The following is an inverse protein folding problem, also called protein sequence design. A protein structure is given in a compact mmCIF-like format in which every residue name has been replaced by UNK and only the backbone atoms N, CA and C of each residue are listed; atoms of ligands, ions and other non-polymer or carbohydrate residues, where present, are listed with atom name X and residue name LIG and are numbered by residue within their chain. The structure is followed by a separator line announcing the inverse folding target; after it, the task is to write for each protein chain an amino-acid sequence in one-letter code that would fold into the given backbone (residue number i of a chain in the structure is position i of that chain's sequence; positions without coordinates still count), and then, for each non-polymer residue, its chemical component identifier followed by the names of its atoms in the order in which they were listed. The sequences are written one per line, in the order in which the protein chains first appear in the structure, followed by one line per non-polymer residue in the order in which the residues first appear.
data_IF_797424467584
#
_entry.id   IF_797424467584
#
_cell.length_a   1.000
_cell.length_b   1.000
_cell.length_c   1.000
_cell.angle_alpha   90.00
_cell.angle_beta   90.00
_cell.angle_gamma   90.00
#
_symmetry.space_group_name_H-M   'P 1'
#
loop_
_entity.id
_entity.type
_entity.pdbx_description
1 polymer ?
#
# COMPACT_ATOMS: atom_id res chain seq x y z
N UNK A 1 -22.93 0.90 -5.92
CA UNK A 1 -21.37 1.05 -4.93
C UNK A 1 -21.20 1.97 -6.86
N UNK A 2 -21.09 3.63 -6.85
CA UNK A 2 -20.85 4.47 -7.81
C UNK A 2 -19.30 4.74 -7.56
N UNK A 3 -19.16 5.60 -8.32
CA UNK A 3 -17.50 6.33 -8.27
C UNK A 3 -17.69 7.22 -7.14
N UNK A 4 -19.03 7.91 -7.05
CA UNK A 4 -18.79 8.88 -5.51
C UNK A 4 -18.50 8.12 -4.83
N UNK A 5 -18.96 7.08 -4.21
CA UNK A 5 -19.42 6.30 -3.06
C UNK A 5 -17.78 5.68 -3.03
N UNK A 6 -17.14 5.45 -4.14
CA UNK A 6 -16.06 4.43 -4.01
C UNK A 6 -15.07 5.65 -3.76
N UNK A 7 -15.06 6.76 -3.79
CA UNK A 7 -14.16 7.89 -3.44
C UNK A 7 -14.12 8.16 -1.41
N UNK A 8 -15.28 7.88 -1.17
CA UNK A 8 -15.68 8.41 -0.05
C UNK A 8 -15.40 7.36 0.46
N UNK A 9 -15.52 6.11 0.21
CA UNK A 9 -14.94 4.82 1.20
C UNK A 9 -13.21 4.88 0.73
N UNK A 10 -12.89 5.29 -0.23
CA UNK A 10 -11.04 5.31 -0.37
C UNK A 10 -10.60 6.53 0.85
N UNK A 11 -11.58 7.02 0.67
CA UNK A 11 -11.20 8.55 2.43
C UNK A 11 -11.06 7.86 3.72
N UNK A 12 -12.22 7.17 3.59
CA UNK A 12 -12.32 6.72 4.92
C UNK A 12 -11.39 5.59 5.13
N UNK A 13 -10.67 4.58 4.09
CA UNK A 13 -9.46 4.22 4.20
C UNK A 13 -8.25 4.40 4.03
N UNK A 14 -8.34 5.89 3.91
CA UNK A 14 -6.81 6.68 4.03
C UNK A 14 -6.12 6.26 2.74
N UNK A 15 -6.79 5.89 1.88
CA UNK A 15 -5.98 5.68 0.65
C UNK A 15 -6.21 7.28 -0.45
N UNK A 16 -4.69 7.66 -0.47
CA UNK A 16 -4.35 8.84 -1.01
C UNK A 16 -4.88 9.26 -2.42
N UNK A 17 -5.56 9.85 -2.95
CA UNK A 17 -5.93 10.56 -4.18
C UNK A 17 -4.80 10.58 -5.46
N UNK A 18 -3.77 10.62 -5.20
CA UNK A 18 -2.62 10.45 -6.01
C UNK A 18 -2.61 9.03 -6.69
N UNK A 19 -3.52 8.09 -6.07
CA UNK A 19 -3.22 6.39 -6.49
C UNK A 19 -4.05 5.96 -7.74
N UNK A 20 -5.38 6.99 -7.38
CA UNK A 20 -6.34 6.66 -8.65
C UNK A 20 -6.64 8.00 -9.34
N UNK A 21 -7.38 8.00 -10.51
CA UNK A 21 -7.56 8.60 -11.38
C UNK A 21 -8.78 8.20 -11.83
N UNK A 22 -9.89 8.75 -11.35
CA UNK A 22 -11.37 8.75 -11.42
C UNK A 22 -11.78 9.66 -12.59
N UNK A 23 -12.02 9.44 -13.80
CA UNK A 23 -12.37 10.87 -14.45
C UNK A 23 -13.85 11.44 -14.76
N UNK A 24 -13.70 12.57 -14.04
CA UNK A 24 -14.94 13.95 -13.54
C UNK A 24 -14.94 13.86 -12.19
N UNK A 25 -14.27 13.06 -11.43
CA UNK A 25 -14.00 13.57 -10.00
C UNK A 25 -12.82 14.68 -9.34
N UNK A 26 -11.84 13.81 -10.03
CA UNK A 26 -10.57 14.62 -9.17
C UNK A 26 -9.62 14.90 -10.50
N UNK A 27 -9.10 16.23 -10.44
CA UNK A 27 -7.67 16.81 -11.55
C UNK A 27 -6.57 16.62 -10.87
N UNK A 28 -5.88 15.20 -10.42
CA UNK A 28 -4.81 15.45 -9.39
C UNK A 28 -3.48 16.08 -10.27
N UNK A 29 -3.18 17.06 -9.68
CA UNK A 29 -2.18 17.69 -10.27
C UNK A 29 -0.75 17.06 -9.98
N UNK A 30 -0.78 15.80 -9.26
CA UNK A 30 0.81 14.98 -9.05
C UNK A 30 0.18 13.65 -9.50
N UNK A 31 0.68 13.41 -10.93
CA UNK A 31 0.53 11.49 -11.19
C UNK A 31 1.89 11.33 -10.61
N UNK A 32 1.78 9.42 -10.28
CA UNK A 32 2.49 9.01 -9.47
C UNK A 32 3.06 8.18 -10.57
N UNK A 33 4.05 7.69 -10.32
CA UNK A 33 4.77 7.00 -11.42
C UNK A 33 4.02 5.38 -11.68
N UNK A 34 3.51 5.06 -10.58
CA UNK A 34 2.32 3.85 -10.74
C UNK A 34 0.79 4.52 -10.25
N UNK A 35 -0.06 4.09 -11.02
CA UNK A 35 -1.43 4.70 -10.36
C UNK A 35 -2.95 3.95 -11.34
N UNK A 36 -3.99 3.06 -11.00
CA UNK A 36 -5.06 3.03 -11.47
C UNK A 36 -5.78 4.18 -11.94
N UNK A 37 -6.41 3.48 -13.26
CA UNK A 37 -7.65 4.41 -13.69
C UNK A 37 -8.62 3.69 -13.94
N UNK A 38 -10.23 4.02 -14.03
CA UNK A 38 -10.92 3.90 -14.18
C UNK A 38 -10.99 5.09 -15.97
N UNK A 39 -11.48 3.62 -16.93
CA UNK A 39 -11.53 4.39 -18.20
C UNK A 39 -12.82 3.74 -18.34
N UNK A 40 -14.53 4.75 -19.15
CA UNK A 40 -15.52 4.20 -19.97
C UNK A 40 -14.97 4.26 -21.44
N UNK A 41 -15.38 2.99 -21.46
CA UNK A 41 -15.11 2.12 -22.95
C UNK A 41 -16.32 2.13 -24.07
N UNK A 42 -17.27 2.47 -24.56
CA UNK A 42 -18.69 2.48 -25.24
C UNK A 42 -19.35 2.47 -24.07
N UNK A 43 -20.00 1.32 -23.91
CA UNK A 43 -21.12 0.37 -22.96
C UNK A 43 -20.53 -0.42 -21.50
N UNK A 44 -19.13 -0.33 -21.94
CA UNK A 44 -18.40 -1.36 -20.51
C UNK A 44 -17.26 -0.11 -19.87
N UNK A 45 -16.50 -0.38 -18.97
CA UNK A 45 -16.07 0.02 -18.10
C UNK A 45 -14.86 -0.74 -17.81
N UNK A 46 -13.55 0.09 -17.99
CA UNK A 46 -12.36 -0.84 -17.70
C UNK A 46 -11.65 0.01 -17.07
N UNK A 47 -10.96 -1.11 -15.90
CA UNK A 47 -9.57 -0.59 -14.87
C UNK A 47 -8.21 -1.07 -15.54
N UNK A 48 -7.51 0.09 -15.81
CA UNK A 48 -6.29 0.26 -15.88
C UNK A 48 -5.33 0.23 -14.88
N UNK A 49 -4.20 0.04 -14.99
CA UNK A 49 -3.40 0.47 -13.92
C UNK A 49 -1.84 1.13 -15.27
N UNK A 50 -1.29 2.52 -14.81
CA UNK A 50 -0.44 3.25 -15.19
C UNK A 50 0.71 3.06 -14.63
N UNK A 51 1.67 2.55 -14.96
CA UNK A 51 3.05 2.71 -14.59
C UNK A 51 4.13 3.18 -15.51
N UNK A 52 4.70 4.00 -14.77
CA UNK A 52 6.41 4.52 -15.66
C UNK A 52 5.71 4.70 -17.50
N UNK A 53 4.50 5.66 -17.58
CA UNK A 53 4.11 6.32 -18.61
C UNK A 53 3.37 4.52 -19.27
N UNK A 54 3.26 3.66 -19.14
CA UNK A 54 2.85 2.50 -19.56
C UNK A 54 1.66 2.12 -19.06
N UNK A 55 0.50 2.22 -19.98
CA UNK A 55 -1.01 1.77 -19.65
C UNK A 55 -1.25 0.41 -19.80
N UNK A 56 -1.68 -0.38 -18.81
CA UNK A 56 -2.04 -1.55 -18.91
C UNK A 56 -3.32 -2.08 -18.17
N UNK A 57 -4.04 -2.67 -19.36
CA UNK A 57 -5.51 -2.84 -18.62
C UNK A 57 -5.75 -4.13 -18.26
N UNK A 58 -6.28 -3.90 -16.61
CA UNK A 58 -6.51 -5.39 -15.95
C UNK A 58 -7.39 -5.56 -16.19
N UNK A 59 -9.03 -5.49 -15.84
CA UNK A 59 -10.02 -5.72 -16.19
C UNK A 59 -10.91 -5.08 -16.68
N UNK A 60 -12.10 -5.61 -17.80
CA UNK A 60 -13.11 -4.35 -18.32
C UNK A 60 -13.72 -5.50 -17.42
N UNK A 61 -15.07 -4.89 -17.94
CA UNK A 61 -16.57 -4.84 -16.51
C UNK A 61 -17.53 -4.13 -17.27
N UNK A 62 -18.99 -4.55 -17.29
CA UNK A 62 -19.73 -4.55 -18.15
C UNK A 62 -20.63 -2.89 -17.54
N UNK A 63 -20.28 -3.07 -15.77
CA UNK A 63 -20.90 -1.85 -15.39
C UNK A 63 -20.02 -1.01 -14.41
N UNK A 64 -20.40 0.30 -14.12
CA UNK A 64 -19.82 1.04 -13.38
C UNK A 64 -19.29 0.72 -11.78
N UNK A 65 -20.43 0.34 -11.40
CA UNK A 65 -20.32 -1.06 -10.36
C UNK A 65 -19.61 -1.63 -10.03
N UNK A 66 -19.20 -2.63 -11.02
CA UNK A 66 -18.32 -4.24 -10.98
C UNK A 66 -17.41 -3.08 -10.78
N UNK A 67 -16.93 -2.35 -12.04
CA UNK A 67 -15.59 -1.80 -11.79
C UNK A 67 -14.81 -1.18 -11.07
N UNK A 68 -15.91 -0.23 -10.08
CA UNK A 68 -15.91 0.27 -8.74
C UNK A 68 -15.09 -0.40 -8.07
N UNK A 69 -16.42 -1.30 -7.74
CA UNK A 69 -15.58 -2.68 -6.30
C UNK A 69 -14.48 -3.38 -6.80
N UNK A 70 -14.03 -3.85 -7.72
CA UNK A 70 -13.00 -4.54 -7.98
C UNK A 70 -11.43 -3.60 -7.72
N UNK A 71 -11.82 -1.92 -8.32
CA UNK A 71 -10.82 -1.17 -8.31
C UNK A 71 -10.79 -0.44 -6.66
N UNK A 72 -11.87 -0.65 -5.63
CA UNK A 72 -11.86 -0.42 -3.94
C UNK A 72 -10.43 -1.48 -3.65
N UNK A 73 -11.48 -2.80 -4.09
CA UNK A 73 -10.47 -4.27 -3.60
C UNK A 73 -9.42 -4.51 -3.64
N UNK A 74 -9.01 -3.66 -4.74
CA UNK A 74 -7.26 -3.64 -5.70
C UNK A 74 -6.78 -2.88 -4.61
N UNK A 75 -7.25 -1.39 -4.72
CA UNK A 75 -6.50 -0.63 -3.96
C UNK A 75 -6.29 -0.84 -2.27
N UNK A 76 -7.43 -1.00 -1.55
CA UNK A 76 -7.26 -2.07 -0.29
C UNK A 76 -6.59 -3.18 -0.06
N UNK A 77 -6.41 -3.97 -1.05
CA UNK A 77 -5.49 -5.16 -1.22
C UNK A 77 -3.87 -4.60 -1.11
N UNK A 78 -3.59 -3.46 -1.93
CA UNK A 78 -2.42 -2.97 -2.29
C UNK A 78 -1.98 -2.12 -0.94
N UNK A 79 -2.79 -1.52 -0.59
CA UNK A 79 -2.40 -0.36 0.76
C UNK A 79 -3.24 -1.30 2.26
N UNK A 80 -2.85 -2.02 2.04
CA UNK A 80 -3.02 -2.51 3.65
C UNK A 80 -3.25 -1.30 4.59
N UNK A 81 -4.29 -0.67 4.59
CA UNK A 81 -4.14 0.23 5.67
C UNK A 81 -3.25 -0.52 7.12
N UNK A 82 -2.41 0.41 7.50
CA UNK A 82 -1.77 -0.19 8.44
C UNK A 82 -1.96 -0.86 10.02
N UNK A 83 -2.23 -1.92 9.29
CA UNK A 83 -2.59 -2.89 10.57
C UNK A 83 -2.05 -2.74 12.08
N UNK A 84 -2.60 -2.05 13.43
CA UNK A 84 -2.07 -1.68 14.15
C UNK A 84 -1.16 -3.00 14.62
N UNK A 85 0.40 -2.77 14.70
CA UNK A 85 1.00 -3.81 14.51
C UNK A 85 1.06 -5.21 15.02
N UNK A 86 0.99 -6.50 14.59
CA UNK A 86 0.46 -7.66 15.21
C UNK A 86 1.45 -7.93 16.60
N UNK A 87 2.64 -7.22 16.95
CA UNK A 87 3.21 -7.26 17.81
C UNK A 87 3.00 -5.66 18.13
N UNK A 88 2.67 -5.16 19.75
CA UNK A 88 3.28 -3.94 20.35
C UNK A 88 4.28 -3.84 20.48
N UNK A 89 4.81 -2.42 19.94
CA UNK A 89 5.68 -1.64 19.53
C UNK A 89 6.95 -2.29 20.51
N UNK A 90 6.30 -2.11 22.04
CA UNK A 90 7.07 -2.84 23.20
C UNK A 90 7.76 -4.20 22.88
N UNK A 91 7.39 -4.92 22.02
CA UNK A 91 8.01 -6.48 22.45
C UNK A 91 8.61 -6.65 21.34
N UNK A 92 8.70 -5.67 19.86
CA UNK A 92 10.02 -5.61 19.09
C UNK A 92 11.06 -5.08 19.41
N UNK A 93 10.77 -3.75 20.84
CA UNK A 93 12.04 -3.09 21.17
C UNK A 93 12.59 -4.09 22.28
N UNK A 94 11.94 -4.74 23.36
CA UNK A 94 12.66 -5.59 23.89
C UNK A 94 12.98 -7.01 23.47
N UNK A 95 12.85 -7.35 22.04
CA UNK A 95 13.98 -8.38 21.01
C UNK A 95 14.72 -7.32 20.70
N UNK A 96 15.10 -6.59 20.45
CA UNK A 96 16.17 -5.31 20.17
C UNK A 96 16.83 -5.16 21.22
N UNK A 97 16.34 -4.99 21.98
CA UNK A 97 17.27 -5.04 23.34
C UNK A 97 17.85 -6.08 23.84
N UNK A 98 17.30 -7.39 24.20
CA UNK A 98 17.95 -8.43 24.33
C UNK A 98 19.12 -9.13 23.28
N UNK A 99 18.78 -9.01 22.31
CA UNK A 99 20.19 -8.78 20.92
C UNK A 99 21.23 -7.97 21.54
N UNK A 100 21.31 -6.64 21.54
CA UNK A 100 22.02 -5.87 21.60
C UNK A 100 23.18 -6.20 23.28
N UNK A 101 22.14 -6.96 24.21
CA UNK A 101 22.11 -7.53 25.81
C UNK A 101 24.05 -8.76 25.22
N UNK A 102 23.26 -9.43 24.43
CA UNK A 102 23.64 -10.22 24.02
C UNK A 102 25.19 -10.23 23.47
N UNK A 103 25.14 -9.60 21.92
CA UNK A 103 25.93 -8.59 21.21
C UNK A 103 27.19 -8.27 22.03
N UNK A 104 27.03 -7.54 23.52
CA UNK A 104 28.10 -6.98 24.03
C UNK A 104 28.54 -7.71 25.44
N UNK A 105 27.91 -8.76 25.67
CA UNK A 105 28.43 -9.59 26.38
C UNK A 105 29.58 -10.96 25.67
N UNK A 106 29.54 -11.47 24.31
CA UNK A 106 29.90 -11.73 23.54
C UNK A 106 31.22 -11.18 23.53
N UNK A 107 30.98 -9.70 23.14
CA UNK A 107 32.54 -8.63 22.87
C UNK A 107 33.34 -8.79 23.99
N UNK A 108 32.89 -8.85 25.15
CA UNK A 108 33.27 -8.96 26.34
C UNK A 108 34.42 -9.82 26.84
N UNK A 109 33.73 -10.82 26.66
CA UNK A 109 34.28 -12.65 26.47
C UNK A 109 35.37 -12.64 25.69
N UNK A 110 34.96 -12.52 24.09
CA UNK A 110 36.00 -12.32 23.11
C UNK A 110 37.17 -11.52 23.94
N UNK A 111 37.35 -10.15 24.31
CA UNK A 111 38.12 -9.36 25.03
C UNK A 111 39.06 -9.65 26.02
N UNK A 112 38.65 -10.44 27.13
CA UNK A 112 39.11 -11.38 28.10
C UNK A 112 39.69 -12.33 27.49
N UNK A 113 39.49 -12.88 26.78
CA UNK A 113 40.38 -14.51 26.53
C UNK A 113 41.70 -13.56 25.23
N UNK A 114 41.95 -12.53 24.79
CA UNK A 114 42.61 -12.33 23.78
C UNK A 114 43.95 -11.44 25.23
N UNK A 115 43.75 -11.45 26.37
CA UNK A 115 44.80 -10.36 26.84
C UNK A 115 45.47 -11.96 27.96
N UNK A 116 45.05 -12.68 27.94
CA UNK A 116 45.73 -14.20 29.08
C UNK A 116 46.93 -14.60 27.94
N UNK A 117 47.02 -14.30 26.81
CA UNK A 117 47.81 -14.86 25.67
C UNK A 117 49.30 -14.79 25.38
#
# INVERSE_FOLDING_TARGET
MDSAELVERLREADVPEAFYDIPGIHDVPIQLDAYYFLCREGDGWTVGLRQRSQDSVMQSFATETEACAYLYETLIQSHPSPSPPTQPLEELLANTEEIQRQAWEDFDRHREAADDG
#
